data_IF_771139801355
#
_entry.id   IF_771139801355
#
_cell.length_a   1.000
_cell.length_b   1.000
_cell.length_c   1.000
_cell.angle_alpha   90.00
_cell.angle_beta   90.00
_cell.angle_gamma   90.00
#
_symmetry.space_group_name_H-M   'P 1'
#
loop_
_entity.id
_entity.type
_entity.pdbx_description
1 polymer ?
#
# COMPACT_ATOMS: atom_id res chain seq x y z
N UNK A 1 4.30 6.81 -12.30
CA UNK A 1 5.40 6.38 -10.98
C UNK A 1 5.16 6.69 -9.54
N UNK A 2 5.17 5.25 -8.98
CA UNK A 2 5.19 5.31 -7.35
C UNK A 2 5.86 6.81 -6.87
N UNK A 3 5.64 7.88 -6.50
CA UNK A 3 5.87 8.63 -5.76
C UNK A 3 6.60 8.44 -3.84
N UNK A 4 7.15 7.48 -4.21
CA UNK A 4 7.83 6.60 -3.04
C UNK A 4 9.25 6.78 -2.98
N UNK A 5 10.08 6.54 -1.42
CA UNK A 5 11.64 6.71 -1.23
C UNK A 5 11.78 4.68 -0.89
N UNK A 6 12.98 4.63 -1.65
CA UNK A 6 13.69 3.56 -1.45
C UNK A 6 14.78 3.10 -0.67
N UNK A 7 15.09 2.41 0.28
CA UNK A 7 15.80 1.82 1.22
C UNK A 7 16.55 0.72 0.68
N UNK A 8 18.08 0.39 0.68
CA UNK A 8 18.03 -0.93 1.28
C UNK A 8 19.20 -1.12 2.39
N UNK A 9 19.57 -1.38 3.12
CA UNK A 9 19.75 -2.13 3.99
C UNK A 9 20.66 -3.41 3.86
N UNK A 10 22.09 -3.67 4.17
CA UNK A 10 22.82 -4.92 3.77
C UNK A 10 22.60 -5.44 5.03
N UNK A 11 21.81 -7.32 5.13
CA UNK A 11 21.72 -7.75 6.44
C UNK A 11 22.70 -8.94 6.19
N UNK A 12 23.95 -9.63 7.02
CA UNK A 12 24.27 -10.39 6.92
C UNK A 12 23.98 -11.55 7.71
N UNK A 13 23.70 -12.49 7.18
CA UNK A 13 22.73 -14.06 8.67
C UNK A 13 24.04 -15.05 7.95
N UNK A 14 25.03 -15.44 9.26
CA UNK A 14 26.09 -16.22 9.18
C UNK A 14 27.00 -16.22 7.79
N UNK A 15 26.83 -16.74 6.55
CA UNK A 15 27.56 -16.93 5.08
C UNK A 15 26.77 -16.30 4.27
N UNK A 16 25.49 -15.95 4.15
CA UNK A 16 24.67 -15.59 3.45
C UNK A 16 24.19 -14.03 3.58
N UNK A 17 24.42 -13.05 2.07
CA UNK A 17 24.03 -12.19 2.44
C UNK A 17 22.71 -11.72 1.79
N UNK A 18 21.80 -11.27 2.68
CA UNK A 18 20.16 -10.51 2.45
C UNK A 18 20.50 -9.18 2.62
N UNK A 19 18.92 -8.87 1.66
CA UNK A 19 18.89 -7.16 1.82
C UNK A 19 17.87 -7.24 2.20
N UNK A 20 17.60 -6.17 3.17
CA UNK A 20 16.19 -5.11 3.75
C UNK A 20 15.79 -4.02 2.86
N UNK A 21 14.93 -4.74 1.78
CA UNK A 21 14.66 -3.31 1.14
C UNK A 21 13.56 -2.59 1.79
N UNK A 22 13.32 -1.12 2.04
CA UNK A 22 12.30 -0.72 2.72
C UNK A 22 11.55 0.20 1.64
N UNK A 23 10.35 0.41 1.34
CA UNK A 23 9.74 1.34 -0.19
C UNK A 23 8.38 2.12 0.83
N UNK A 24 8.91 3.40 1.12
CA UNK A 24 8.16 4.54 1.81
C UNK A 24 7.51 5.51 0.98
N UNK A 25 5.86 5.65 0.81
CA UNK A 25 5.50 6.32 0.32
C UNK A 25 5.62 7.43 0.77
N UNK A 26 5.98 8.79 0.25
CA UNK A 26 6.09 10.43 0.47
C UNK A 26 5.11 10.91 0.99
N UNK A 27 4.26 10.71 1.24
CA UNK A 27 2.61 10.89 1.82
C UNK A 27 2.08 9.75 2.81
N UNK A 28 2.08 10.13 3.93
CA UNK A 28 1.42 9.29 5.05
C UNK A 28 0.01 9.39 4.57
N UNK A 29 -0.09 7.82 4.87
CA UNK A 29 -1.55 7.26 4.70
C UNK A 29 -1.71 7.18 3.21
N UNK A 30 -1.07 6.79 2.21
CA UNK A 30 -0.80 6.28 1.19
C UNK A 30 -0.30 4.94 0.83
N UNK A 31 0.07 4.11 1.74
CA UNK A 31 0.27 2.66 1.93
C UNK A 31 -0.32 1.97 1.20
N UNK A 32 -1.49 2.09 1.92
CA UNK A 32 -2.83 1.31 0.78
C UNK A 32 -2.50 1.41 -0.48
N UNK A 33 -2.85 2.15 -1.08
CA UNK A 33 -2.66 3.06 -2.67
C UNK A 33 -1.56 2.43 -3.37
N UNK A 34 -0.43 2.77 -2.63
CA UNK A 34 0.83 1.82 -3.05
C UNK A 34 0.33 0.42 -3.38
N UNK A 35 0.22 -0.30 -1.92
CA UNK A 35 -0.03 -2.02 -2.26
C UNK A 35 -0.70 -2.25 -3.23
N UNK A 36 -2.19 -1.61 -3.16
CA UNK A 36 -3.00 -1.73 -4.32
C UNK A 36 -2.79 -1.99 -5.49
N UNK A 37 -1.54 -1.10 -5.89
CA UNK A 37 -0.84 -0.36 -7.25
C UNK A 37 0.21 -1.42 -7.95
N UNK A 38 1.25 -1.63 -6.88
CA UNK A 38 2.32 -2.42 -7.12
C UNK A 38 1.96 -3.11 -7.67
N UNK A 39 2.63 -3.41 -8.89
CA UNK A 39 2.46 -4.86 -9.75
C UNK A 39 3.85 -5.52 -9.32
N UNK A 40 4.11 -6.86 -9.27
CA UNK A 40 5.27 -7.49 -9.66
C UNK A 40 6.46 -7.31 -10.24
N UNK A 41 5.55 -6.79 -11.36
CA UNK A 41 6.99 -6.16 -12.75
C UNK A 41 7.57 -4.78 -11.94
N UNK A 42 6.91 -3.75 -11.16
CA UNK A 42 6.96 -2.48 -10.57
C UNK A 42 8.43 -2.92 -9.59
N UNK A 43 8.06 -3.81 -8.78
CA UNK A 43 8.54 -4.57 -7.72
C UNK A 43 9.86 -5.66 -8.52
N UNK A 44 10.22 -6.03 -8.75
CA UNK A 44 11.02 -6.46 -9.95
C UNK A 44 12.16 -4.97 -10.93
N UNK A 45 11.48 -4.05 -11.66
CA UNK A 45 12.04 -2.95 -11.93
C UNK A 45 12.96 -2.32 -10.57
N UNK A 46 11.80 -2.13 -9.39
CA UNK A 46 12.90 -1.09 -8.33
C UNK A 46 14.28 -2.02 -8.14
N UNK A 47 14.08 -3.80 -7.91
CA UNK A 47 15.41 -4.61 -7.48
C UNK A 47 16.28 -4.21 -8.19
N UNK A 48 16.09 -4.56 -9.81
CA UNK A 48 17.02 -4.42 -10.86
C UNK A 48 17.74 -2.60 -10.54
N UNK A 49 17.17 -2.05 -10.35
CA UNK A 49 17.73 -0.77 -10.08
C UNK A 49 18.52 -0.39 -8.51
N UNK A 50 17.93 -0.80 -7.79
CA UNK A 50 18.88 -0.78 -7.00
C UNK A 50 20.18 -1.49 -7.44
N UNK A 51 19.99 -3.17 -7.79
CA UNK A 51 21.53 -4.04 -8.16
C UNK A 51 22.25 -3.17 -8.84
N UNK A 52 21.81 -2.45 -10.07
CA UNK A 52 22.65 -1.09 -10.78
C UNK A 52 23.22 -0.18 -10.22
N UNK A 53 22.41 0.27 -9.28
CA UNK A 53 22.97 1.55 -8.29
C UNK A 53 23.40 0.84 -7.16
N UNK A 54 23.73 0.10 -6.67
CA UNK A 54 24.83 -0.42 -6.25
C UNK A 54 26.26 -0.99 -6.65
N UNK A 55 25.89 -1.42 -7.91
CA UNK A 55 27.49 -1.04 -8.36
C UNK A 55 27.90 0.03 -9.00
N UNK A 56 27.56 1.14 -9.10
CA UNK A 56 27.91 2.51 -9.21
C UNK A 56 27.76 3.13 -7.77
N UNK A 57 27.45 2.93 -6.71
CA UNK A 57 27.77 3.38 -5.65
C UNK A 57 28.78 3.18 -4.49
N UNK A 58 29.07 1.76 -4.68
CA UNK A 58 30.76 1.50 -4.11
C UNK A 58 31.64 2.64 -3.80
N UNK A 59 31.55 3.97 -4.36
CA UNK A 59 32.25 5.08 -3.52
C UNK A 59 31.35 6.47 -3.04
N UNK A 60 30.18 5.58 -2.25
CA UNK A 60 29.35 6.75 -1.24
C UNK A 60 29.56 6.53 -0.13
N UNK A 61 29.31 7.51 0.48
CA UNK A 61 30.05 8.41 2.27
C UNK A 61 28.70 7.22 3.14
N UNK A 62 28.83 6.92 4.55
CA UNK A 62 28.23 6.05 5.25
C UNK A 62 26.66 7.29 5.42
N UNK A 63 25.66 6.23 5.62
CA UNK A 63 24.06 6.99 5.22
C UNK A 63 23.29 6.42 6.78
N UNK A 64 23.07 7.82 7.38
CA UNK A 64 22.31 7.86 8.42
C UNK A 64 20.76 7.18 8.28
N UNK A 65 20.45 5.66 9.03
CA UNK A 65 19.14 5.24 8.89
C UNK A 65 18.36 5.37 10.05
N UNK A 66 17.55 6.14 10.67
CA UNK A 66 16.10 5.92 11.87
C UNK A 66 15.17 4.82 11.38
N UNK A 67 14.92 4.32 12.17
CA UNK A 67 14.20 2.53 11.63
C UNK A 67 13.47 2.72 13.17
N UNK A 68 11.91 2.11 13.14
CA UNK A 68 11.47 1.86 14.10
C UNK A 68 11.50 0.39 14.78
N UNK A 69 12.19 -0.01 16.10
CA UNK A 69 12.06 -1.19 16.70
C UNK A 69 10.93 -2.16 16.74
N UNK A 70 10.46 -3.03 16.36
CA UNK A 70 9.37 -3.50 16.14
C UNK A 70 9.25 -5.23 15.91
N UNK A 71 8.56 -5.69 16.28
CA UNK A 71 7.58 -7.12 15.83
C UNK A 71 6.51 -7.09 15.35
N UNK A 72 6.03 -7.59 14.31
CA UNK A 72 5.11 -8.51 13.50
C UNK A 72 5.15 -9.98 13.95
N UNK A 73 3.69 -10.34 14.40
CA UNK A 73 3.23 -11.59 14.25
C UNK A 73 2.15 -11.61 13.12
N UNK A 74 2.51 -12.50 12.48
CA UNK A 74 1.17 -12.77 11.74
C UNK A 74 0.55 -14.44 10.98
N UNK A 75 -0.41 -15.06 11.38
CA UNK A 75 -1.39 -15.95 11.21
C UNK A 75 -2.44 -15.79 10.49
N UNK A 76 -2.18 -16.57 9.32
CA UNK A 76 -3.78 -16.09 8.19
C UNK A 76 -3.80 -17.48 7.52
N UNK A 77 -5.10 -17.21 7.09
CA UNK A 77 -5.17 -19.06 6.50
C UNK A 77 -5.64 -18.16 4.81
N UNK A 78 -4.90 -18.89 4.28
CA UNK A 78 -4.37 -18.19 2.78
C UNK A 78 -5.32 -19.38 2.01
N UNK A 79 -6.48 -20.02 2.56
CA UNK A 79 -6.97 -21.09 1.20
C UNK A 79 -7.99 -20.38 1.05
N UNK A 80 -8.38 -19.13 0.88
CA UNK A 80 -9.11 -18.29 -0.06
C UNK A 80 -8.24 -17.50 -0.73
N UNK A 81 -7.38 -17.24 -0.73
CA UNK A 81 -6.72 -16.39 -1.56
C UNK A 81 -6.06 -17.57 -2.62
N UNK A 82 -5.60 -18.74 -2.40
CA UNK A 82 -5.14 -19.98 -3.28
C UNK A 82 -6.09 -20.21 -4.50
N UNK A 83 -7.38 -20.31 -3.28
CA UNK A 83 -8.66 -20.93 -4.58
C UNK A 83 -8.42 -19.80 -5.20
N UNK A 84 -8.71 -18.58 -4.86
CA UNK A 84 -8.82 -16.97 -5.99
C UNK A 84 -7.87 -16.98 -7.03
N UNK A 85 -6.48 -17.40 -7.00
CA UNK A 85 -5.82 -17.98 -8.01
C UNK A 85 -5.44 -18.97 -8.39
N UNK A 86 -5.67 -20.23 -8.01
CA UNK A 86 -5.68 -21.45 -8.64
C UNK A 86 -7.22 -21.77 -9.58
N UNK A 87 -7.72 -21.23 -10.43
CA UNK A 87 -8.60 -21.63 -11.21
C UNK A 87 -9.19 -23.37 -11.64
N UNK A 88 -7.90 -24.26 -11.41
CA UNK A 88 -8.35 -25.51 -11.79
C UNK A 88 -7.89 -26.55 -10.97
N UNK A 89 -7.96 -25.91 -9.22
CA UNK A 89 -7.93 -26.87 -8.30
C UNK A 89 -8.91 -27.80 -7.99
N UNK A 90 -10.03 -27.27 -8.88
CA UNK A 90 -11.59 -28.11 -8.74
C UNK A 90 -11.45 -29.53 -9.51
N UNK A 91 -10.75 -29.44 -10.36
CA UNK A 91 -10.33 -30.57 -11.87
C UNK A 91 -9.69 -31.63 -11.06
N UNK A 92 -8.42 -31.27 -10.09
CA UNK A 92 -7.59 -32.48 -9.98
C UNK A 92 -7.81 -33.14 -8.55
N UNK A 93 -7.63 -34.34 -8.60
CA UNK A 93 -7.64 -35.38 -7.23
C UNK A 93 -7.01 -35.36 -5.95
N UNK A 94 -6.92 -33.90 -5.44
CA UNK A 94 -6.35 -33.55 -4.76
C UNK A 94 -7.85 -33.77 -3.35
N UNK A 95 -7.33 -34.46 -2.19
CA UNK A 95 -7.69 -34.14 -1.24
C UNK A 95 -8.47 -32.93 -0.59
N UNK A 96 -9.59 -33.02 -0.13
CA UNK A 96 -10.34 -31.48 0.44
C UNK A 96 -9.15 -30.96 1.48
N UNK A 97 -8.38 -29.52 1.00
CA UNK A 97 -7.38 -29.01 2.10
C UNK A 97 -8.75 -27.88 2.67
N UNK A 98 -8.81 -27.85 3.87
CA UNK A 98 -9.79 -27.73 5.32
C UNK A 98 -9.10 -26.03 5.37
N UNK A 99 -7.88 -25.80 5.16
CA UNK A 99 -6.68 -24.80 5.87
C UNK A 99 -5.59 -24.34 5.23
N UNK A 100 -4.79 -23.72 4.92
CA UNK A 100 -3.24 -23.47 4.44
C UNK A 100 -2.90 -21.98 5.41
N UNK A 101 -2.24 -22.73 6.34
CA UNK A 101 -2.04 -21.58 7.96
C UNK A 101 -0.53 -21.02 7.12
N UNK A 102 -0.46 -19.74 7.08
CA UNK A 102 0.65 -18.77 7.25
C UNK A 102 1.23 -18.80 8.16
N UNK A 103 2.36 -18.79 8.48
CA UNK A 103 2.51 -18.27 10.15
C UNK A 103 3.74 -17.49 10.06
N UNK A 104 4.02 -16.44 10.01
CA UNK A 104 5.66 -15.47 10.20
C UNK A 104 5.54 -14.54 11.15
N UNK A 105 6.79 -14.54 11.44
CA UNK A 105 7.23 -13.24 12.54
C UNK A 105 8.34 -12.38 12.42
N UNK A 106 8.12 -11.22 11.82
CA UNK A 106 9.46 -10.51 11.32
C UNK A 106 9.18 -9.26 12.94
N UNK A 107 11.01 -8.75 12.77
CA UNK A 107 10.93 -8.53 13.82
C UNK A 107 12.75 -7.68 13.49
N UNK A 108 12.72 -6.09 13.84
CA UNK A 108 13.54 -5.48 13.94
C UNK A 108 13.75 -5.25 15.44
N UNK A 109 14.74 -5.37 15.52
CA UNK A 109 15.81 -5.02 17.16
C UNK A 109 16.91 -4.27 16.63
N UNK A 110 17.86 -3.52 17.68
CA UNK A 110 18.75 -3.26 17.78
C UNK A 110 20.49 -4.19 17.72
N UNK A 111 19.62 -5.07 17.36
CA UNK A 111 20.80 -6.29 17.32
C UNK A 111 21.61 -6.37 15.99
N UNK A 112 22.58 -5.72 15.78
CA UNK A 112 23.92 -5.48 14.95
C UNK A 112 25.09 -4.37 14.73
N UNK A 113 25.85 -4.88 13.72
CA UNK A 113 27.01 -3.69 14.05
C UNK A 113 26.44 -2.62 13.27
N UNK A 114 26.80 -0.80 13.95
CA UNK A 114 26.62 0.18 13.59
C UNK A 114 25.32 0.57 14.36
N UNK A 115 24.15 -0.59 14.94
CA UNK A 115 22.62 0.19 15.40
C UNK A 115 23.03 0.64 16.83
N UNK A 116 22.26 1.87 16.81
CA UNK A 116 22.04 2.63 18.39
C UNK A 116 21.02 2.71 18.55
N UNK A 117 20.84 2.16 20.12
CA UNK A 117 19.54 2.60 20.43
C UNK A 117 18.90 4.07 20.77
N UNK A 118 18.20 5.00 20.64
CA UNK A 118 18.33 6.20 20.73
C UNK A 118 17.42 6.24 21.72
N UNK A 119 16.65 5.44 22.34
CA UNK A 119 16.19 5.25 23.65
C UNK A 119 17.25 4.98 25.33
N UNK A 120 18.41 4.68 25.03
CA UNK A 120 18.82 4.17 26.02
C UNK A 120 20.30 5.26 26.07
N UNK A 121 20.36 6.55 25.03
CA UNK A 121 20.91 7.86 25.28
C UNK A 121 20.66 8.54 26.66
N UNK A 122 21.26 9.41 26.94
CA UNK A 122 20.89 10.45 27.82
C UNK A 122 19.79 11.49 27.54
N UNK A 123 19.85 11.67 26.43
CA UNK A 123 18.57 12.64 26.07
C UNK A 123 17.79 12.16 25.04
N UNK A 124 16.66 11.51 24.84
CA UNK A 124 15.83 9.98 23.59
C UNK A 124 15.24 11.24 22.56
N UNK A 125 15.91 12.64 22.54
CA UNK A 125 15.34 13.15 21.10
C UNK A 125 15.75 12.44 19.63
N UNK A 126 15.50 13.00 19.08
CA UNK A 126 15.88 12.80 17.18
C UNK A 126 17.57 13.35 17.36
N UNK A 127 18.78 12.57 17.37
CA UNK A 127 20.04 13.48 17.22
C UNK A 127 20.03 14.58 16.20
N UNK A 128 20.38 15.85 16.49
CA UNK A 128 20.59 17.08 15.81
C UNK A 128 21.12 17.03 14.65
N UNK A 129 22.02 15.85 14.39
CA UNK A 129 22.72 15.51 12.90
C UNK A 129 21.71 14.69 12.23
N UNK A 130 20.45 14.53 12.53
CA UNK A 130 19.14 13.64 11.67
C UNK A 130 18.09 14.89 11.05
N UNK A 131 18.56 16.24 12.14
CA UNK A 131 17.94 17.33 11.99
C UNK A 131 18.35 18.20 10.54
N UNK A 132 17.66 18.42 9.56
CA UNK A 132 18.02 19.16 8.01
C UNK A 132 17.61 20.64 8.43
N UNK A 133 18.94 21.26 9.66
CA UNK A 133 18.92 22.32 9.92
C UNK A 133 19.65 23.15 8.88
N UNK A 134 19.36 23.71 7.42
CA UNK A 134 19.92 24.41 6.76
C UNK A 134 20.30 26.13 7.39
N UNK A 135 21.69 26.38 7.32
CA UNK A 135 22.11 27.23 7.75
C UNK A 135 22.69 28.11 6.35
N UNK A 136 22.85 29.25 6.59
CA UNK A 136 23.46 29.74 5.44
C UNK A 136 25.10 29.80 4.85
N UNK A 137 25.83 28.96 5.88
CA UNK A 137 26.73 28.18 6.18
C UNK A 137 26.93 26.82 5.42
N UNK A 138 26.00 26.44 5.39
CA UNK A 138 25.57 24.59 4.81
C UNK A 138 25.83 24.75 2.89
N UNK A 139 25.78 26.28 2.17
CA UNK A 139 25.78 26.14 0.69
C UNK A 139 27.42 26.07 0.50
N UNK A 140 28.58 26.14 1.38
CA UNK A 140 30.03 26.20 1.21
C UNK A 140 30.22 24.49 1.61
N UNK A 141 29.50 23.69 2.63
CA UNK A 141 30.05 22.78 2.63
C UNK A 141 29.71 21.44 1.46
N UNK A 142 30.71 20.65 1.44
CA UNK A 142 30.46 19.16 0.80
C UNK A 142 29.11 18.50 1.18
N UNK A 143 27.90 18.33 0.79
CA UNK A 143 26.28 18.06 1.07
C UNK A 143 27.18 16.89 2.21
N UNK A 144 26.20 17.11 3.42
CA UNK A 144 26.01 16.37 4.43
C UNK A 144 25.92 15.06 4.72
N UNK A 145 25.52 13.85 5.07
CA UNK A 145 25.44 12.89 4.80
C UNK A 145 23.99 12.39 5.06
N UNK A 146 23.48 11.81 4.04
CA UNK A 146 22.26 11.52 3.54
C UNK A 146 21.98 10.92 4.96
N UNK A 147 20.91 11.42 5.23
CA UNK A 147 20.02 11.03 6.73
C UNK A 147 19.06 10.67 6.60
N UNK A 148 18.08 9.88 7.01
CA UNK A 148 16.86 9.54 7.10
C UNK A 148 15.98 9.07 8.01
N UNK A 149 14.40 9.15 8.03
CA UNK A 149 13.90 9.01 9.22
C UNK A 149 12.93 8.51 8.55
N UNK A 150 12.30 6.98 9.29
CA UNK A 150 11.10 5.70 8.69
C UNK A 150 10.54 6.07 9.88
N UNK A 151 9.43 7.10 10.13
CA UNK A 151 8.54 7.57 11.02
C UNK A 151 7.38 6.71 10.66
N UNK A 152 6.91 6.82 9.17
CA UNK A 152 5.72 5.92 8.41
C UNK A 152 5.69 5.31 8.05
N UNK A 153 4.20 4.76 7.73
CA UNK A 153 4.03 3.72 7.20
C UNK A 153 5.16 3.31 5.90
N UNK A 154 5.55 2.10 5.82
CA UNK A 154 5.94 1.43 4.40
C UNK A 154 5.88 0.42 4.08
N UNK A 155 6.39 -0.74 2.97
CA UNK A 155 6.53 -1.84 2.78
C UNK A 155 7.55 -2.40 3.07
N UNK A 156 8.01 -3.50 2.97
CA UNK A 156 9.78 -3.71 3.39
C UNK A 156 9.82 -5.63 2.56
N UNK A 157 10.74 -5.81 1.91
CA UNK A 157 10.75 -7.05 1.06
C UNK A 157 12.19 -7.28 1.60
N UNK A 158 12.35 -8.79 2.05
CA UNK A 158 13.71 -9.27 2.49
C UNK A 158 14.02 -10.10 1.20
N UNK A 159 15.17 -9.95 0.18
CA UNK A 159 15.79 -10.33 -0.56
C UNK A 159 16.86 -10.96 -0.53
N UNK A 160 17.39 -12.15 -0.98
CA UNK A 160 18.89 -13.11 -1.13
C UNK A 160 19.30 -12.58 -2.36
N UNK A 161 20.69 -12.00 -2.01
CA UNK A 161 21.55 -11.34 -3.40
C UNK A 161 20.90 -10.25 -4.30
N UNK A 162 19.92 -9.35 -3.55
CA UNK A 162 19.15 -8.32 -4.70
C UNK A 162 18.32 -8.53 -5.13
N UNK A 163 18.21 -9.80 -5.30
CA UNK A 163 17.38 -10.02 -6.58
C UNK A 163 15.83 -11.10 -6.43
N UNK A 164 15.86 -12.24 -5.35
CA UNK A 164 15.19 -13.04 -4.64
C UNK A 164 14.65 -12.71 -3.49
N UNK A 165 13.00 -12.32 -3.78
CA UNK A 165 12.18 -11.88 -2.85
C UNK A 165 11.80 -13.24 -1.81
N UNK A 166 12.55 -13.05 -0.79
CA UNK A 166 11.77 -14.11 0.42
C UNK A 166 10.95 -13.88 1.30
N UNK A 167 10.81 -13.01 1.84
CA UNK A 167 9.53 -12.11 2.47
C UNK A 167 9.02 -10.85 2.28
N UNK A 168 8.10 -10.60 2.32
CA UNK A 168 7.28 -9.47 1.75
C UNK A 168 6.31 -8.94 2.86
N UNK A 169 6.26 -8.20 3.10
CA UNK A 169 5.14 -7.25 4.25
C UNK A 169 5.13 -5.56 4.60
N UNK A 170 4.43 -5.36 5.32
CA UNK A 170 3.89 -3.95 5.43
C UNK A 170 3.80 -3.30 7.01
N UNK A 171 4.66 -2.07 7.38
CA UNK A 171 4.74 -1.50 8.82
C UNK A 171 4.03 -0.80 8.93
N UNK A 172 2.69 -0.90 9.58
CA UNK A 172 1.17 0.43 9.88
C UNK A 172 1.97 0.80 10.70
N UNK A 173 2.69 0.69 11.88
CA UNK A 173 2.47 1.42 13.23
C UNK A 173 2.74 0.05 14.02
N UNK A 174 3.67 0.08 15.26
CA UNK A 174 3.30 -0.39 16.18
C UNK A 174 3.00 0.07 17.66
N UNK A 175 1.73 0.57 18.32
CA UNK A 175 0.73 -0.57 17.90
C UNK A 175 0.36 0.33 16.48
N UNK A 176 -0.39 -0.41 15.65
CA UNK A 176 -1.17 0.83 14.44
C UNK A 176 -1.95 1.56 14.97
N UNK A 177 -1.83 2.63 14.62
CA UNK A 177 -2.28 3.50 14.87
C UNK A 177 -3.77 3.70 14.68
N UNK A 178 -4.83 3.96 15.21
CA UNK A 178 -6.49 3.64 15.17
C UNK A 178 -6.40 4.74 13.98
N UNK A 179 -7.25 4.35 12.70
CA UNK A 179 -7.53 5.37 11.51
C UNK A 179 -7.74 6.73 12.52
N UNK A 180 -8.84 6.95 13.56
CA UNK A 180 -8.40 8.12 14.08
C UNK A 180 -7.66 8.80 14.09
N UNK A 181 -6.29 8.52 14.34
CA UNK A 181 -4.86 8.94 14.43
C UNK A 181 -4.39 9.94 13.00
N UNK A 182 -4.97 9.57 11.79
CA UNK A 182 -4.58 9.81 10.31
C UNK A 182 -5.95 10.63 10.20
N UNK A 183 -7.23 10.49 10.96
CA UNK A 183 -8.24 11.37 10.50
C UNK A 183 -8.05 12.97 11.42
N UNK A 184 -7.90 14.06 10.53
CA UNK A 184 -7.94 15.23 11.50
C UNK A 184 -9.46 15.72 11.82
N UNK A 185 -9.84 15.65 12.92
CA UNK A 185 -11.28 15.69 13.36
C UNK A 185 -11.80 16.84 12.52
N UNK A 186 -12.42 17.14 11.80
CA UNK A 186 -13.13 17.92 10.94
C UNK A 186 -13.99 18.88 12.08
N UNK A 187 -13.41 20.47 12.02
CA UNK A 187 -13.95 21.49 12.92
C UNK A 187 -15.75 21.27 13.18
N UNK A 188 -16.07 21.43 14.39
CA UNK A 188 -17.43 21.17 14.61
C UNK A 188 -18.63 22.22 13.33
N UNK A 189 -17.57 23.35 13.42
CA UNK A 189 -18.44 24.62 12.45
C UNK A 189 -18.37 23.57 10.96
N UNK A 190 -17.76 22.75 10.42
CA UNK A 190 -17.71 22.47 8.95
C UNK A 190 -18.86 20.83 9.56
N UNK A 191 -18.48 20.56 10.20
CA UNK A 191 -19.76 19.23 10.77
C UNK A 191 -21.09 19.47 10.89
N UNK A 192 -21.59 20.70 11.39
CA UNK A 192 -22.51 21.56 11.60
C UNK A 192 -22.61 22.72 10.09
N UNK A 193 -22.35 22.01 9.56
CA UNK A 193 -22.21 23.46 7.86
C UNK A 193 -23.62 22.81 6.97
N UNK A 194 -24.92 23.00 7.31
CA UNK A 194 -25.76 22.53 6.53
C UNK A 194 -25.21 21.87 4.87
N UNK A 195 -25.99 20.86 5.00
CA UNK A 195 -25.37 20.35 3.21
C UNK A 195 -25.52 21.18 2.53
N UNK A 196 -24.60 21.51 1.51
CA UNK A 196 -24.87 22.91 0.23
C UNK A 196 -25.67 22.74 -0.43
N UNK A 197 -26.47 24.19 -0.19
CA UNK A 197 -28.11 23.87 -1.14
C UNK A 197 -27.79 23.44 -2.51
N UNK A 198 -27.88 22.19 -2.87
CA UNK A 198 -27.99 21.81 -4.38
C UNK A 198 -29.23 22.60 -4.75
N UNK A 199 -28.44 23.19 -5.80
CA UNK A 199 -29.44 24.42 -6.62
C UNK A 199 -29.62 23.28 -7.84
N UNK A 200 -30.57 22.98 -8.34
CA UNK A 200 -31.44 22.31 -9.01
C UNK A 200 -30.28 22.87 -10.13
N UNK A 201 -29.29 22.64 -10.65
CA UNK A 201 -28.66 23.06 -12.28
C UNK A 201 -29.86 23.11 -12.78
N UNK A 202 -30.22 24.37 -13.82
CA UNK A 202 -31.56 24.50 -14.81
C UNK A 202 -31.24 23.33 -16.26
N UNK A 203 -31.98 22.38 -16.55
CA UNK A 203 -31.98 21.23 -17.06
C UNK A 203 -31.30 21.73 -18.35
N UNK A 204 -30.21 21.44 -18.70
CA UNK A 204 -29.88 21.67 -20.36
C UNK A 204 -30.76 21.89 -21.73
N UNK A 205 -30.95 22.88 -22.13
CA UNK A 205 -32.87 22.67 -23.25
C UNK A 205 -31.62 21.25 -24.20
N UNK A 206 -32.64 20.61 -24.03
CA UNK A 206 -32.72 19.34 -25.17
C UNK A 206 -32.26 19.89 -26.55
N UNK A 207 -32.00 19.36 -27.23
CA UNK A 207 -32.15 19.70 -28.37
C UNK A 207 -33.04 18.76 -29.64
N UNK A 208 -34.18 18.70 -30.37
CA UNK A 208 -35.06 18.60 -31.00
C UNK A 208 -33.96 16.67 -31.32
N UNK A 209 -32.71 16.50 -31.79
CA UNK A 209 -32.00 15.46 -32.03
C UNK A 209 -31.79 14.10 -30.03
N UNK A 210 -31.53 15.08 -29.03
CA UNK A 210 -31.46 14.52 -27.77
C UNK A 210 -33.21 14.64 -27.38
N UNK A 211 -34.05 15.15 -27.71
CA UNK A 211 -35.81 14.89 -27.49
C UNK A 211 -36.02 13.34 -28.03
N UNK A 212 -35.89 13.28 -29.09
CA UNK A 212 -35.59 12.02 -30.37
C UNK A 212 -35.41 10.76 -29.72
N UNK A 213 -33.59 11.05 -29.14
CA UNK A 213 -33.16 9.58 -28.78
C UNK A 213 -33.40 9.41 -27.64
N UNK A 214 -34.25 10.53 -26.63
CA UNK A 214 -34.78 9.82 -25.19
C UNK A 214 -36.02 9.46 -25.54
N UNK A 215 -37.24 9.75 -26.10
CA UNK A 215 -38.49 9.29 -26.39
C UNK A 215 -38.34 7.97 -27.03
N UNK A 216 -37.13 7.50 -27.85
CA UNK A 216 -36.63 5.96 -28.55
C UNK A 216 -35.91 5.50 -26.86
N UNK A 217 -35.48 5.84 -26.71
CA UNK A 217 -34.82 4.87 -25.05
C UNK A 217 -36.03 4.63 -24.55
N UNK A 218 -37.30 5.63 -24.03
CA UNK A 218 -38.22 5.46 -22.92
C UNK A 218 -39.09 4.18 -24.16
N UNK A 219 -39.36 4.37 -24.99
CA UNK A 219 -40.14 3.25 -25.26
C UNK A 219 -38.80 1.70 -25.47
N UNK A 220 -38.24 1.94 -25.67
CA UNK A 220 -37.44 0.82 -25.20
C UNK A 220 -37.14 0.19 -24.25
N UNK A 221 -37.00 0.69 -23.46
CA UNK A 221 -37.47 0.67 -21.65
C UNK A 221 -38.76 -0.39 -21.70
N UNK A 222 -40.00 0.57 -22.22
CA UNK A 222 -41.10 0.22 -21.72
C UNK A 222 -41.50 -1.00 -22.15
N UNK A 223 -41.11 -1.16 -23.29
CA UNK A 223 -40.75 -2.94 -24.25
C UNK A 223 -40.30 -4.07 -23.07
N UNK A 224 -39.28 -3.39 -22.90
CA UNK A 224 -38.26 -4.24 -22.07
C UNK A 224 -39.68 -4.45 -20.97
N UNK A 225 -40.04 -3.80 -19.96
CA UNK A 225 -40.80 -3.73 -18.63
C UNK A 225 -41.68 -4.94 -19.24
N UNK A 226 -42.41 -4.36 -20.20
CA UNK A 226 -44.02 -5.59 -20.60
C UNK A 226 -42.88 -6.65 -20.96
N UNK A 227 -42.02 -7.07 -21.42
CA UNK A 227 -41.70 -8.36 -22.25
C UNK A 227 -40.89 -9.01 -20.72
N UNK A 228 -40.40 -8.71 -19.46
CA UNK A 228 -39.99 -8.95 -18.25
C UNK A 228 -41.21 -9.19 -17.65
N UNK A 229 -42.15 -8.26 -17.80
CA UNK A 229 -43.53 -9.01 -16.85
C UNK A 229 -44.59 -10.47 -17.83
N UNK A 230 -44.47 -10.38 -18.99
CA UNK A 230 -45.14 -11.14 -19.62
C UNK A 230 -44.34 -12.36 -19.37
N UNK A 231 -42.76 -12.40 -19.24
CA UNK A 231 -42.18 -13.43 -18.74
C UNK A 231 -42.70 -14.07 -17.25
N UNK A 232 -42.93 -13.23 -16.01
CA UNK A 232 -42.96 -13.46 -14.72
C UNK A 232 -44.46 -14.15 -14.92
N UNK A 233 -45.47 -13.81 -15.65
CA UNK A 233 -46.57 -14.19 -15.18
C UNK A 233 -47.11 -15.80 -16.45
N UNK A 234 -45.93 -15.92 -17.10
CA UNK A 234 -45.71 -17.36 -17.90
C UNK A 234 -44.90 -18.10 -16.73
N UNK A 235 -43.83 -18.03 -15.70
CA UNK A 235 -43.18 -18.53 -14.93
C UNK A 235 -44.26 -19.06 -13.70
N UNK A 236 -44.97 -17.96 -13.40
CA UNK A 236 -46.24 -18.37 -12.43
C UNK A 236 -47.18 -19.62 -13.19
N UNK A 237 -47.86 -19.03 -14.26
CA UNK A 237 -48.31 -19.89 -14.57
C UNK A 237 -48.30 -21.14 -15.06
N UNK A 238 -46.85 -21.47 -14.89
CA UNK A 238 -46.30 -22.90 -15.04
C UNK A 238 -46.41 -23.76 -13.56
N UNK A 239 -45.58 -22.98 -12.53
CA UNK A 239 -45.86 -23.34 -11.15
C UNK A 239 -47.18 -23.90 -10.39
N UNK A 240 -48.10 -23.62 -11.30
CA UNK A 240 -49.37 -23.58 -10.62
C UNK A 240 -50.48 -24.61 -11.76
N UNK A 241 -49.43 -25.59 -12.73
CA UNK A 241 -49.73 -26.84 -13.37
C UNK A 241 -49.38 -27.63 -13.16
#
# INVERSE_FOLDING_TARGET
>A
MHHCEIWEIPVTAAKTDFNLVLIRPRFIGELHHLKSRMTGEDLKDILNELLRTEARLKLSKEHKLLLPVFSIVNEENMLNVWLKNAKNLGEGVIPPIDAIWNVAKFSISVDGIGAKDLKLEGNPRVPTSLWSHHSDKDLEQPHEQFSAYIDSSFLFVVTRNGNIPLLAGCYTGNPPPPATAFSIPCSQEIIDKPPPKVFKRPKPKLTKRQKRAEKRRRRRAARLKRREQMLLEESEAREEN
#
